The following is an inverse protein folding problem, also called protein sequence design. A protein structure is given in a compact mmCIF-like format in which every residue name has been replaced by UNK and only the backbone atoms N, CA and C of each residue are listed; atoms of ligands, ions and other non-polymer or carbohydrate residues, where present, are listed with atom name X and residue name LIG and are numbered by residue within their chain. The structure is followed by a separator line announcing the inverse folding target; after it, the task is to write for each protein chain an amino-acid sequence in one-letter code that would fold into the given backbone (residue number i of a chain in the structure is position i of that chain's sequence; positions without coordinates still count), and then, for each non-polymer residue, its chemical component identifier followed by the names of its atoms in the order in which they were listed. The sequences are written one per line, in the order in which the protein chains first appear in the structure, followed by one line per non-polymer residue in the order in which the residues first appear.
data_IF_088377553616
#
_entry.id   IF_088377553616
#
_cell.length_a   1.000
_cell.length_b   1.000
_cell.length_c   1.000
_cell.angle_alpha   90.00
_cell.angle_beta   90.00
_cell.angle_gamma   90.00
#
_symmetry.space_group_name_H-M   'P 1'
#
loop_
_entity.id
_entity.type
_entity.pdbx_description
1 polymer ?
#
# COMPACT_ATOMS: atom_id res chain seq x y z
N UNK A 1 -105.32 53.48 95.25
CA UNK A 1 -105.73 52.02 95.51
C UNK A 1 -105.13 51.50 96.97
N UNK A 2 -106.21 50.79 97.34
CA UNK A 2 -106.38 50.15 98.67
C UNK A 2 -105.77 49.95 99.56
N UNK A 3 -105.80 50.74 100.44
CA UNK A 3 -105.77 51.37 101.96
C UNK A 3 -107.07 50.04 102.45
N UNK A 4 -106.54 49.10 102.25
CA UNK A 4 -107.69 47.78 103.11
C UNK A 4 -107.48 47.56 104.50
N UNK A 5 -108.46 48.16 105.08
CA UNK A 5 -108.54 47.62 106.28
C UNK A 5 -107.63 46.14 106.87
N UNK A 6 -106.70 46.40 107.18
CA UNK A 6 -106.37 45.45 108.14
C UNK A 6 -106.64 45.98 109.57
N UNK A 7 -107.92 46.13 109.94
CA UNK A 7 -107.71 46.51 111.89
C UNK A 7 -106.93 45.11 112.34
N UNK A 8 -106.08 45.24 112.75
CA UNK A 8 -105.47 44.11 113.57
C UNK A 8 -106.49 44.02 114.75
N UNK A 9 -107.26 43.79 114.96
CA UNK A 9 -107.96 43.49 116.21
C UNK A 9 -107.25 43.04 117.11
N UNK A 10 -106.45 43.55 118.15
CA UNK A 10 -105.95 43.05 119.03
C UNK A 10 -106.42 42.57 119.84
N UNK A 11 -106.19 41.17 119.69
CA UNK A 11 -107.41 39.84 120.44
C UNK A 11 -107.67 40.25 121.61
N UNK A 12 -108.66 40.48 122.47
CA UNK A 12 -109.47 40.56 123.77
C UNK A 12 -109.05 39.07 123.91
N UNK A 13 -108.20 38.52 124.54
CA UNK A 13 -108.12 37.38 125.05
C UNK A 13 -109.12 37.08 125.87
N UNK A 14 -109.27 35.48 125.83
CA UNK A 14 -110.61 35.11 126.55
C UNK A 14 -110.49 35.58 128.03
N UNK A 15 -111.56 35.60 128.78
CA UNK A 15 -111.80 36.65 129.64
C UNK A 15 -111.05 35.99 130.87
N UNK A 16 -110.88 36.40 131.88
CA UNK A 16 -109.87 35.89 133.18
C UNK A 16 -110.93 34.87 133.76
N UNK A 17 -109.98 33.80 133.99
CA UNK A 17 -110.48 32.61 134.60
C UNK A 17 -111.18 33.13 135.97
N UNK A 18 -111.88 32.38 136.37
CA UNK A 18 -113.40 33.04 138.07
C UNK A 18 -112.42 31.85 138.76
N UNK A 19 -111.99 32.31 140.17
CA UNK A 19 -111.60 31.25 141.34
C UNK A 19 -112.56 31.81 142.37
N UNK A 20 -112.41 31.23 143.54
CA UNK A 20 -113.51 31.31 144.52
C UNK A 20 -113.72 32.81 144.95
N UNK A 21 -114.39 33.52 144.54
CA UNK A 21 -114.77 34.75 144.83
C UNK A 21 -114.09 35.79 144.00
N UNK A 22 -114.06 35.75 142.67
CA UNK A 22 -113.83 36.31 141.66
C UNK A 22 -112.51 36.20 140.76
N UNK A 23 -112.06 36.78 139.95
CA UNK A 23 -111.31 36.54 138.69
C UNK A 23 -109.56 36.30 139.09
N UNK A 24 -108.83 35.51 138.57
CA UNK A 24 -107.57 34.86 138.98
C UNK A 24 -106.64 36.49 139.16
N UNK A 25 -106.01 37.18 140.29
CA UNK A 25 -105.48 37.65 140.24
C UNK A 25 -104.05 37.76 139.65
N UNK A 26 -103.32 36.40 139.46
CA UNK A 26 -102.04 36.16 139.13
C UNK A 26 -102.45 36.61 136.95
N UNK A 27 -103.50 36.28 136.16
CA UNK A 27 -103.93 36.85 135.41
C UNK A 27 -103.74 37.84 135.12
N UNK A 28 -104.90 38.60 135.99
CA UNK A 28 -105.25 40.59 135.90
C UNK A 28 -104.12 40.71 135.97
N UNK A 29 -103.11 40.92 136.78
CA UNK A 29 -101.84 41.49 136.44
C UNK A 29 -100.88 40.89 135.70
N UNK A 30 -100.61 39.84 134.92
CA UNK A 30 -99.79 39.59 133.83
C UNK A 30 -100.42 40.04 132.56
N UNK A 31 -101.79 40.03 132.38
CA UNK A 31 -102.53 41.00 131.36
C UNK A 31 -102.23 42.29 131.30
N UNK A 32 -102.34 43.28 133.18
CA UNK A 32 -102.44 44.79 133.17
C UNK A 32 -100.70 44.83 132.50
N UNK A 33 -99.98 43.66 133.24
CA UNK A 33 -98.49 44.39 132.58
C UNK A 33 -98.36 44.08 131.18
N UNK A 34 -99.03 43.26 130.64
CA UNK A 34 -99.14 43.29 128.91
C UNK A 34 -99.44 44.67 128.58
N UNK A 35 -100.22 45.21 128.85
CA UNK A 35 -101.09 46.21 128.15
C UNK A 35 -100.45 47.49 128.62
N UNK A 36 -99.75 47.37 129.90
CA UNK A 36 -98.24 48.43 129.98
C UNK A 36 -97.23 48.58 129.42
N UNK A 37 -96.89 47.11 128.98
CA UNK A 37 -95.89 47.32 127.64
C UNK A 37 -96.22 47.39 126.72
N UNK A 38 -97.84 47.29 125.94
CA UNK A 38 -98.19 47.71 124.50
C UNK A 38 -98.35 49.22 124.65
N UNK A 39 -98.33 49.72 125.89
CA UNK A 39 -98.91 51.37 126.04
C UNK A 39 -97.54 51.90 125.87
N UNK A 40 -96.72 51.45 126.28
CA UNK A 40 -95.40 52.09 126.23
C UNK A 40 -94.48 51.50 124.89
N UNK A 41 -94.78 50.85 124.25
CA UNK A 41 -94.33 50.42 122.86
C UNK A 41 -95.17 51.77 122.12
N UNK A 42 -96.61 51.27 122.31
CA UNK A 42 -96.78 52.63 121.20
C UNK A 42 -97.08 53.79 121.05
N UNK A 43 -96.83 54.45 122.38
CA UNK A 43 -96.15 55.55 123.43
C UNK A 43 -94.62 55.77 122.37
N UNK A 44 -93.87 54.69 122.67
CA UNK A 44 -92.18 54.70 121.82
C UNK A 44 -92.85 55.01 120.27
N UNK A 45 -93.50 54.40 119.42
CA UNK A 45 -93.91 54.28 118.03
C UNK A 45 -94.33 55.56 117.47
N UNK A 46 -95.52 56.26 118.33
CA UNK A 46 -95.96 57.67 118.82
C UNK A 46 -95.00 58.59 118.36
N UNK A 47 -94.13 58.91 119.82
CA UNK A 47 -93.20 59.51 119.93
C UNK A 47 -91.46 59.45 118.28
N UNK A 48 -91.18 58.41 118.09
CA UNK A 48 -90.77 58.31 117.07
C UNK A 48 -91.14 58.68 115.64
N UNK A 49 -92.83 58.40 115.34
CA UNK A 49 -93.28 58.99 114.42
C UNK A 49 -93.36 60.87 114.14
N UNK A 50 -93.91 61.25 115.72
CA UNK A 50 -93.64 62.65 116.28
C UNK A 50 -92.75 63.07 115.45
N UNK A 51 -91.31 62.63 116.07
CA UNK A 51 -90.11 62.69 115.39
C UNK A 51 -89.62 62.79 113.66
N UNK A 52 -90.10 61.65 113.51
CA UNK A 52 -89.96 61.37 111.60
C UNK A 52 -90.92 62.77 111.49
N UNK A 53 -92.23 63.18 111.53
CA UNK A 53 -92.83 64.24 111.08
C UNK A 53 -92.10 65.38 111.13
N UNK A 54 -91.40 65.35 112.39
CA UNK A 54 -90.79 66.66 112.55
C UNK A 54 -89.49 66.67 111.90
N UNK A 55 -88.84 66.43 111.42
CA UNK A 55 -87.40 65.81 110.55
C UNK A 55 -88.24 66.20 108.96
N UNK A 56 -89.20 65.44 108.45
CA UNK A 56 -89.21 65.88 107.41
C UNK A 56 -90.19 67.59 106.85
N UNK A 57 -90.76 67.36 108.02
CA UNK A 57 -91.20 69.05 107.93
C UNK A 57 -90.14 70.08 108.36
N UNK A 58 -89.21 69.82 108.75
CA UNK A 58 -87.54 70.19 108.36
C UNK A 58 -87.32 70.72 106.71
N UNK A 59 -87.52 69.15 106.63
CA UNK A 59 -86.37 69.16 104.89
C UNK A 59 -87.40 69.76 103.64
N UNK A 60 -88.64 69.72 104.11
CA UNK A 60 -89.53 70.36 103.37
C UNK A 60 -89.60 71.98 103.27
N UNK A 61 -89.41 72.41 104.47
CA UNK A 61 -88.78 73.76 104.18
C UNK A 61 -87.93 73.92 103.69
N UNK A 62 -86.87 73.22 104.00
CA UNK A 62 -85.24 73.66 103.48
C UNK A 62 -85.81 73.70 102.18
N UNK A 63 -86.19 72.49 101.48
CA UNK A 63 -86.58 72.72 99.92
C UNK A 63 -87.48 73.44 99.51
N UNK A 64 -88.24 73.97 100.38
CA UNK A 64 -89.22 74.98 99.82
C UNK A 64 -88.36 76.81 99.88
N UNK A 65 -87.53 76.68 101.00
CA UNK A 65 -86.36 77.86 100.35
C UNK A 65 -85.35 77.81 99.48
N UNK A 66 -85.26 76.57 98.99
CA UNK A 66 -83.86 76.40 97.97
C UNK A 66 -84.85 76.68 97.03
N UNK A 67 -86.11 76.19 96.46
CA UNK A 67 -87.21 76.51 95.02
C UNK A 67 -87.66 77.65 95.21
N UNK A 68 -87.75 78.52 96.57
CA UNK A 68 -87.92 80.06 96.75
C UNK A 68 -86.44 81.00 96.00
N UNK A 69 -85.73 80.11 96.44
CA UNK A 69 -84.58 81.07 95.90
C UNK A 69 -83.71 81.10 94.51
N UNK A 70 -84.26 79.65 94.00
CA UNK A 70 -83.88 79.29 92.58
C UNK A 70 -85.20 79.86 91.92
N UNK A 71 -86.42 80.23 91.92
CA UNK A 71 -87.26 80.11 91.42
C UNK A 71 -86.91 82.08 91.08
N UNK A 72 -86.73 82.92 92.11
CA UNK A 72 -85.75 84.12 92.50
C UNK A 72 -84.88 84.60 91.39
N UNK A 73 -83.78 83.99 91.09
CA UNK A 73 -82.70 83.82 90.53
C UNK A 73 -83.07 83.61 89.31
N UNK A 74 -84.21 82.34 88.67
CA UNK A 74 -84.47 82.57 87.44
C UNK A 74 -85.68 83.87 86.89
N UNK A 75 -86.40 84.04 87.93
CA UNK A 75 -86.89 85.30 87.82
C UNK A 75 -86.05 86.70 87.25
N UNK A 76 -85.04 86.70 88.00
CA UNK A 76 -83.78 87.96 87.97
C UNK A 76 -83.66 87.60 86.54
N UNK A 77 -83.08 86.43 86.47
CA UNK A 77 -82.35 86.13 84.99
C UNK A 77 -83.51 85.95 83.81
N UNK A 78 -84.54 85.94 84.12
CA UNK A 78 -85.66 86.24 82.97
C UNK A 78 -86.41 87.25 82.85
N UNK A 79 -86.16 88.27 83.52
CA UNK A 79 -86.52 90.10 83.34
C UNK A 79 -85.36 90.33 82.45
N UNK A 80 -85.64 91.31 81.51
CA UNK A 80 -84.85 92.53 80.40
C UNK A 80 -84.07 93.15 81.68
N UNK A 81 -82.61 93.05 81.86
CA UNK A 81 -81.48 93.22 82.57
C UNK A 81 -81.22 94.85 82.60
N UNK A 82 -82.21 95.24 83.93
CA UNK A 82 -82.12 96.86 84.02
C UNK A 82 -81.48 97.15 85.33
N UNK A 83 -80.51 96.53 85.63
CA UNK A 83 -79.73 96.45 86.73
C UNK A 83 -78.55 95.92 86.18
N UNK A 84 -77.11 96.45 86.44
CA UNK A 84 -75.50 96.11 86.26
C UNK A 84 -75.07 95.41 87.13
N UNK A 85 -75.88 94.10 88.28
CA UNK A 85 -75.41 93.09 88.47
C UNK A 85 -76.23 91.90 87.74
N UNK A 86 -77.25 92.34 87.24
CA UNK A 86 -77.92 91.13 86.66
C UNK A 86 -77.16 90.59 84.91
N UNK A 87 -76.54 91.68 84.47
CA UNK A 87 -75.61 91.73 83.45
C UNK A 87 -74.56 91.23 83.66
N UNK A 88 -73.90 91.33 85.22
CA UNK A 88 -72.91 90.53 84.90
C UNK A 88 -73.14 89.27 85.28
N UNK A 89 -74.38 88.85 86.30
CA UNK A 89 -74.11 87.23 86.46
C UNK A 89 -74.51 87.04 85.29
N UNK A 90 -75.58 87.33 84.41
CA UNK A 90 -75.70 86.66 83.00
C UNK A 90 -74.34 86.28 82.08
N UNK A 91 -73.33 87.41 81.94
CA UNK A 91 -71.92 87.58 81.12
C UNK A 91 -71.76 86.41 81.87
N UNK A 92 -71.15 86.32 83.37
CA UNK A 92 -70.53 85.03 83.91
C UNK A 92 -70.67 83.90 83.02
N UNK A 93 -71.93 83.66 83.88
CA UNK A 93 -72.99 82.61 83.50
C UNK A 93 -72.38 82.11 81.57
N UNK A 94 -72.69 82.77 80.60
CA UNK A 94 -72.32 83.05 79.17
C UNK A 94 -70.69 82.36 79.16
N UNK A 95 -69.92 83.02 79.97
CA UNK A 95 -68.68 82.78 79.51
C UNK A 95 -68.28 81.77 80.06
N UNK A 96 -68.93 80.79 81.70
CA UNK A 96 -68.56 79.29 81.69
C UNK A 96 -69.57 78.60 80.50
N UNK A 97 -70.44 78.99 80.53
CA UNK A 97 -70.81 77.94 79.15
C UNK A 97 -70.35 77.66 77.74
N UNK A 98 -69.54 79.27 77.35
CA UNK A 98 -68.41 79.50 76.43
C UNK A 98 -67.14 78.66 76.34
N UNK A 99 -66.80 78.06 78.11
CA UNK A 99 -66.27 77.80 78.36
C UNK A 99 -65.95 75.98 78.07
N UNK A 100 -67.38 76.00 78.78
CA UNK A 100 -67.48 74.84 79.03
C UNK A 100 -67.58 74.09 77.66
N UNK A 101 -68.13 74.62 76.60
CA UNK A 101 -68.30 74.20 75.03
C UNK A 101 -67.04 74.34 74.46
N UNK A 102 -66.17 75.25 74.46
CA UNK A 102 -64.56 75.23 73.93
C UNK A 102 -63.60 74.13 74.65
N UNK A 103 -64.13 73.63 75.59
CA UNK A 103 -63.63 72.62 76.59
C UNK A 103 -64.26 71.41 75.37
N UNK A 104 -65.62 71.18 75.55
CA UNK A 104 -66.10 69.61 74.64
C UNK A 104 -65.60 69.96 73.30
N UNK A 105 -65.74 70.62 72.93
CA UNK A 105 -65.27 71.16 70.96
C UNK A 105 -63.68 70.79 71.20
N UNK A 106 -62.84 71.11 72.18
CA UNK A 106 -61.53 70.58 72.25
C UNK A 106 -61.54 68.86 72.22
N UNK A 107 -61.97 68.46 73.67
CA UNK A 107 -62.37 67.31 73.98
C UNK A 107 -62.58 65.71 72.48
N UNK A 108 -63.90 66.64 71.76
CA UNK A 108 -64.11 65.86 70.13
C UNK A 108 -62.78 66.47 69.74
N UNK A 109 -62.37 67.06 69.24
CA UNK A 109 -61.10 67.58 68.07
C UNK A 109 -59.87 66.11 68.88
N UNK A 110 -59.65 66.30 69.75
CA UNK A 110 -58.42 65.51 70.78
C UNK A 110 -58.64 64.26 70.04
N UNK A 111 -59.88 63.81 70.37
CA UNK A 111 -60.64 62.59 70.34
C UNK A 111 -60.61 62.00 69.00
N UNK A 112 -61.03 62.50 67.65
CA UNK A 112 -61.38 62.71 66.90
C UNK A 112 -59.28 62.87 65.93
N UNK A 113 -58.90 63.34 66.76
CA UNK A 113 -57.39 63.50 65.91
C UNK A 113 -56.40 61.90 66.65
N UNK A 114 -56.66 61.54 67.63
CA UNK A 114 -56.36 60.08 68.35
C UNK A 114 -56.88 58.86 67.38
N UNK A 115 -58.43 58.93 66.98
CA UNK A 115 -58.76 57.85 66.04
C UNK A 115 -58.04 58.17 64.63
N UNK A 116 -57.68 59.14 63.72
CA UNK A 116 -56.65 59.57 63.07
C UNK A 116 -55.70 58.67 62.87
N UNK A 117 -54.94 59.33 64.03
CA UNK A 117 -53.58 58.76 64.49
C UNK A 117 -53.61 57.28 64.79
N UNK A 118 -54.50 56.67 64.92
CA UNK A 118 -54.39 55.36 65.47
C UNK A 118 -54.49 54.34 64.07
N UNK A 119 -55.55 55.03 63.48
CA UNK A 119 -56.30 54.28 62.16
C UNK A 119 -54.91 54.50 61.09
N UNK A 120 -54.23 55.47 61.37
CA UNK A 120 -53.27 55.93 59.88
C UNK A 120 -51.51 54.91 60.37
N UNK A 121 -51.75 54.86 62.48
CA UNK A 121 -50.69 53.78 62.45
C UNK A 121 -50.85 52.57 62.63
N UNK A 122 -52.08 52.07 62.20
CA UNK A 122 -52.63 50.62 62.09
C UNK A 122 -52.57 50.29 60.47
N UNK A 123 -52.55 51.69 59.42
CA UNK A 123 -52.48 51.16 58.11
C UNK A 123 -51.05 50.77 57.95
N UNK A 124 -49.87 52.17 58.70
CA UNK A 124 -48.37 52.08 58.33
C UNK A 124 -47.90 50.60 58.81
N UNK A 125 -48.66 50.16 59.82
CA UNK A 125 -48.14 48.50 60.32
C UNK A 125 -48.29 47.74 59.39
N UNK A 126 -50.00 47.60 58.93
CA UNK A 126 -50.14 46.98 57.86
C UNK A 126 -49.61 46.39 56.81
N UNK A 127 -48.92 47.79 56.04
CA UNK A 127 -48.32 48.01 54.75
C UNK A 127 -47.06 47.83 55.28
N UNK A 128 -46.30 47.95 56.41
CA UNK A 128 -45.34 47.47 56.38
C UNK A 128 -44.96 45.66 56.89
N UNK A 129 -45.95 45.31 57.74
CA UNK A 129 -45.99 44.00 57.20
C UNK A 129 -46.14 43.16 56.02
N UNK A 130 -46.82 43.63 55.02
CA UNK A 130 -46.97 43.19 54.19
C UNK A 130 -45.62 43.44 52.84
N UNK A 131 -45.07 44.53 53.40
CA UNK A 131 -43.70 44.61 52.93
C UNK A 131 -42.71 43.54 53.07
N UNK A 132 -42.65 43.41 54.60
CA UNK A 132 -41.93 42.55 55.01
C UNK A 132 -41.88 40.61 54.45
N UNK A 133 -43.49 40.98 53.91
CA UNK A 133 -43.56 39.52 53.61
C UNK A 133 -43.53 39.27 52.20
N UNK A 134 -43.65 40.65 51.37
CA UNK A 134 -43.13 40.14 50.04
C UNK A 134 -42.11 40.62 49.56
N UNK A 135 -40.79 40.87 50.82
CA UNK A 135 -39.59 40.86 50.42
C UNK A 135 -38.82 39.86 51.04
N UNK A 136 -39.45 38.96 52.00
CA UNK A 136 -39.37 37.54 52.52
C UNK A 136 -39.19 36.31 51.17
N UNK A 137 -40.65 37.02 50.69
CA UNK A 137 -40.97 35.67 49.74
C UNK A 137 -40.23 36.23 47.89
N UNK A 138 -39.67 37.19 48.10
CA UNK A 138 -39.05 37.63 47.00
C UNK A 138 -37.50 36.99 47.18
N UNK A 139 -37.28 36.97 48.19
CA UNK A 139 -35.77 36.86 49.12
C UNK A 139 -35.53 34.78 48.34
N UNK A 140 -36.77 34.09 49.17
CA UNK A 140 -36.72 33.09 48.81
C UNK A 140 -36.94 32.70 47.42
N UNK A 141 -37.73 33.32 46.77
CA UNK A 141 -37.73 33.22 44.94
C UNK A 141 -36.39 33.18 44.67
N UNK A 142 -35.80 34.37 44.83
CA UNK A 142 -34.45 34.41 43.76
C UNK A 142 -33.20 33.53 44.47
N UNK A 143 -33.45 33.04 45.98
CA UNK A 143 -32.49 31.60 46.24
C UNK A 143 -32.90 30.48 45.43
N UNK A 144 -34.31 29.93 45.04
CA UNK A 144 -34.29 28.88 44.60
C UNK A 144 -34.20 28.77 42.95
N UNK A 145 -34.55 30.13 42.39
CA UNK A 145 -34.23 30.38 41.10
C UNK A 145 -32.52 29.70 40.98
N UNK A 146 -31.90 30.71 41.77
CA UNK A 146 -30.65 30.68 42.12
C UNK A 146 -29.75 29.29 41.73
N UNK A 147 -30.73 28.77 43.09
CA UNK A 147 -30.33 26.59 42.98
C UNK A 147 -30.40 25.87 42.06
N UNK A 148 -31.91 26.85 41.50
CA UNK A 148 -32.45 25.82 40.07
C UNK A 148 -31.47 26.04 38.61
N UNK A 149 -30.96 27.34 38.76
CA UNK A 149 -29.78 27.80 37.52
C UNK A 149 -28.21 27.35 38.04
N UNK A 150 -27.90 27.59 39.53
CA UNK A 150 -26.56 26.26 39.36
C UNK A 150 -26.91 25.04 39.42
N UNK A 151 -28.02 24.45 39.92
CA UNK A 151 -28.13 22.74 39.13
C UNK A 151 -28.05 22.91 37.82
N UNK A 152 -28.59 23.83 36.88
CA UNK A 152 -29.21 23.50 35.01
C UNK A 152 -27.95 23.58 35.04
N UNK A 153 -27.08 24.64 35.44
CA UNK A 153 -25.45 25.05 35.20
C UNK A 153 -24.01 23.82 35.35
N UNK A 154 -24.47 23.24 36.24
CA UNK A 154 -23.66 22.12 36.82
C UNK A 154 -24.12 20.56 36.10
N UNK A 155 -25.50 20.36 36.08
CA UNK A 155 -25.83 19.30 35.01
C UNK A 155 -25.54 19.62 33.37
N UNK A 156 -25.71 20.85 32.83
CA UNK A 156 -25.05 21.12 31.22
C UNK A 156 -23.57 20.94 31.30
N UNK A 157 -23.04 21.29 32.23
CA UNK A 157 -21.23 21.23 32.25
C UNK A 157 -21.10 19.61 32.19
N UNK A 158 -21.71 19.17 33.11
CA UNK A 158 -21.80 17.26 33.82
C UNK A 158 -21.62 16.82 32.53
N UNK A 159 -23.22 17.05 31.59
CA UNK A 159 -23.30 16.35 30.12
C UNK A 159 -22.21 17.16 29.19
N UNK A 160 -22.07 18.24 29.15
CA UNK A 160 -20.75 18.83 28.15
C UNK A 160 -19.67 18.21 27.98
N UNK A 161 -19.04 17.62 29.40
CA UNK A 161 -17.64 17.07 29.51
C UNK A 161 -17.85 15.22 29.18
N UNK A 162 -19.20 14.85 29.63
CA UNK A 162 -19.74 13.07 29.16
C UNK A 162 -19.73 13.34 27.45
N UNK A 163 -19.92 14.05 27.04
CA UNK A 163 -19.89 14.19 25.35
C UNK A 163 -18.35 14.26 24.80
N UNK A 164 -17.79 15.38 25.41
CA UNK A 164 -16.51 15.25 25.01
C UNK A 164 -15.53 14.13 25.40
N UNK A 165 -16.18 13.78 26.81
CA UNK A 165 -14.97 12.41 27.01
C UNK A 165 -15.41 11.02 26.27
N UNK A 166 -16.75 11.00 25.54
CA UNK A 166 -17.09 10.14 24.93
C UNK A 166 -16.69 10.21 23.65
N UNK A 167 -16.38 11.69 22.82
CA UNK A 167 -16.47 12.00 21.23
C UNK A 167 -14.46 11.77 21.43
N UNK A 168 -13.69 11.82 22.44
CA UNK A 168 -12.38 11.80 22.50
C UNK A 168 -12.14 10.25 23.08
N UNK A 169 -12.93 9.50 23.61
CA UNK A 169 -11.96 7.93 23.52
C UNK A 169 -13.13 7.07 21.97
N UNK A 170 -14.05 7.42 21.16
CA UNK A 170 -14.45 6.89 20.37
C UNK A 170 -13.23 7.52 19.14
N UNK A 171 -12.90 9.18 19.05
CA UNK A 171 -11.71 9.24 18.48
C UNK A 171 -10.25 8.34 18.23
N UNK A 172 -10.10 8.03 20.11
CA UNK A 172 -8.92 6.74 20.22
C UNK A 172 -9.04 6.28 19.40
N UNK A 173 -10.22 5.28 19.72
CA UNK A 173 -10.95 3.73 19.50
C UNK A 173 -10.49 3.85 17.99
N UNK A 174 -11.01 4.67 17.06
CA UNK A 174 -10.99 4.93 15.78
C UNK A 174 -9.65 4.91 15.09
N UNK A 175 -9.03 5.59 15.43
CA UNK A 175 -7.28 6.49 15.57
C UNK A 175 -6.49 4.83 15.65
N UNK A 176 -6.70 4.01 16.60
CA UNK A 176 -6.08 3.09 17.09
C UNK A 176 -6.38 1.66 16.02
N UNK A 177 -7.81 1.63 15.73
CA UNK A 177 -8.30 0.82 14.92
C UNK A 177 -7.75 1.27 13.26
N UNK A 178 -7.44 2.73 13.00
CA UNK A 178 -7.19 3.14 11.64
C UNK A 178 -5.51 2.35 11.43
N UNK A 179 -4.90 3.54 12.62
CA UNK A 179 -3.15 2.34 12.79
C UNK A 179 -3.06 1.20 12.51
N UNK A 180 -3.76 0.28 13.31
CA UNK A 180 -3.92 -1.13 12.82
C UNK A 180 -4.62 -2.02 11.79
N UNK A 181 -5.39 -1.26 11.27
CA UNK A 181 -5.48 -1.39 10.03
C UNK A 181 -4.33 -1.06 8.67
N UNK A 182 -3.83 0.29 8.73
CA UNK A 182 -2.43 0.62 7.73
C UNK A 182 -1.42 -0.09 8.34
N UNK A 183 -1.24 -0.64 9.42
CA UNK A 183 -0.03 -1.70 9.33
C UNK A 183 -0.20 -3.22 9.07
N UNK A 184 -1.49 -3.29 9.52
CA UNK A 184 -1.94 -4.67 8.71
C UNK A 184 -1.60 -4.86 6.86
N UNK A 185 -2.23 -3.62 6.28
CA UNK A 185 -1.69 -3.63 4.82
C UNK A 185 -0.43 -3.54 4.56
N UNK A 186 0.23 -2.60 5.27
CA UNK A 186 1.53 -2.62 5.01
C UNK A 186 2.02 -3.90 5.52
N UNK A 187 1.87 -4.52 6.33
CA UNK A 187 2.71 -6.30 6.69
C UNK A 187 2.08 -7.08 5.03
N UNK A 188 1.03 -6.92 5.10
CA UNK A 188 0.33 -7.92 3.87
C UNK A 188 0.96 -7.39 2.69
N UNK A 189 0.92 -6.27 2.38
CA UNK A 189 2.14 -5.55 0.96
C UNK A 189 3.28 -6.43 1.24
N UNK A 190 4.00 -5.85 2.07
CA UNK A 190 5.66 -6.23 1.99
C UNK A 190 5.60 -7.89 2.00
N UNK A 191 4.69 -8.92 2.72
CA UNK A 191 4.51 -10.70 2.01
C UNK A 191 4.34 -10.54 1.16
N UNK A 192 3.16 -9.78 0.14
CA UNK A 192 3.07 -9.74 -1.37
C UNK A 192 3.83 -9.52 -2.09
N UNK A 193 4.86 -8.57 -1.81
CA UNK A 193 5.95 -7.76 -2.62
C UNK A 193 6.89 -9.30 -2.44
N UNK A 194 7.65 -9.52 -1.30
CA UNK A 194 8.27 -9.94 -0.88
C UNK A 194 8.69 -11.71 -1.50
N UNK A 195 6.58 -12.30 -1.71
CA UNK A 195 6.31 -13.39 -2.24
C UNK A 195 7.04 -12.87 -4.16
N UNK A 196 6.01 -12.20 -4.37
CA UNK A 196 6.44 -11.71 -5.93
C UNK A 196 7.85 -11.36 -6.55
N UNK A 197 8.82 -10.74 -5.44
CA UNK A 197 10.12 -10.54 -5.37
C UNK A 197 10.76 -12.01 -5.73
N UNK A 198 10.45 -12.74 -4.77
CA UNK A 198 11.24 -14.64 -4.88
C UNK A 198 10.50 -15.07 -6.16
N UNK A 199 9.12 -15.39 -6.63
CA UNK A 199 8.86 -15.72 -7.92
C UNK A 199 9.35 -15.19 -9.03
N UNK A 200 9.67 -14.26 -8.84
CA UNK A 200 10.26 -13.13 -10.15
C UNK A 200 12.26 -13.77 -10.13
N UNK A 201 12.40 -13.82 -9.12
CA UNK A 201 14.30 -14.84 -9.41
C UNK A 201 13.62 -15.52 -9.68
N UNK A 202 12.92 -16.15 -8.99
CA UNK A 202 12.60 -18.28 -9.62
C UNK A 202 12.86 -17.89 -10.70
N UNK A 203 12.22 -17.00 -11.31
CA UNK A 203 11.45 -17.65 -13.00
C UNK A 203 13.17 -16.69 -14.22
N UNK A 204 13.18 -15.79 -13.44
CA UNK A 204 15.12 -15.52 -13.76
C UNK A 204 15.75 -16.56 -13.57
N UNK A 205 15.33 -17.12 -12.38
CA UNK A 205 16.82 -18.15 -12.46
C UNK A 205 16.56 -19.28 -13.41
N UNK A 206 15.00 -19.52 -13.59
CA UNK A 206 14.67 -20.55 -14.10
C UNK A 206 14.76 -20.75 -15.93
N UNK A 207 14.82 -19.26 -16.49
CA UNK A 207 14.94 -19.17 -17.77
C UNK A 207 16.42 -18.95 -17.67
N UNK A 208 17.48 -18.56 -16.74
CA UNK A 208 19.13 -18.77 -17.03
C UNK A 208 19.38 -20.03 -17.47
N UNK A 209 18.69 -20.78 -16.22
CA UNK A 209 19.31 -21.70 -16.58
C UNK A 209 19.16 -22.73 -17.63
N UNK A 210 17.56 -22.30 -18.60
CA UNK A 210 17.05 -22.82 -19.73
C UNK A 210 17.53 -22.86 -20.84
N UNK A 211 18.49 -21.17 -20.79
CA UNK A 211 19.17 -20.83 -21.76
C UNK A 211 20.45 -21.24 -21.53
N UNK A 212 21.18 -21.46 -20.62
CA UNK A 212 22.07 -22.28 -20.04
C UNK A 212 21.95 -23.50 -21.28
N UNK A 213 21.58 -24.42 -20.44
CA UNK A 213 20.89 -25.94 -21.23
C UNK A 213 20.90 -25.66 -22.41
N UNK A 214 20.00 -24.59 -23.14
CA UNK A 214 20.12 -24.77 -24.19
C UNK A 214 21.16 -24.44 -25.25
N UNK A 215 21.90 -23.21 -24.26
CA UNK A 215 23.69 -22.80 -25.27
C UNK A 215 24.36 -24.23 -25.47
N UNK A 216 24.52 -25.34 -23.98
CA UNK A 216 24.89 -26.24 -23.74
C UNK A 216 25.02 -27.14 -24.79
N UNK A 217 23.70 -27.51 -25.05
CA UNK A 217 22.96 -28.25 -26.29
C UNK A 217 23.54 -27.96 -27.42
N UNK A 218 23.08 -26.91 -28.41
CA UNK A 218 24.12 -26.21 -29.07
C UNK A 218 25.21 -26.39 -29.50
N UNK A 219 26.20 -25.90 -28.54
CA UNK A 219 27.48 -26.47 -28.21
C UNK A 219 27.79 -27.39 -28.65
N UNK A 220 26.90 -28.75 -27.85
CA UNK A 220 27.28 -29.99 -28.11
C UNK A 220 26.67 -30.43 -29.34
N UNK A 221 25.72 -30.49 -29.60
CA UNK A 221 25.00 -30.35 -31.00
C UNK A 221 26.11 -29.86 -32.42
N UNK A 222 26.71 -28.76 -32.26
CA UNK A 222 27.89 -28.03 -33.13
C UNK A 222 29.45 -28.89 -33.01
N UNK A 223 29.46 -29.11 -31.51
CA UNK A 223 30.83 -30.31 -31.50
C UNK A 223 30.69 -31.77 -32.06
N UNK A 224 29.67 -31.96 -32.09
CA UNK A 224 29.39 -33.61 -32.65
C UNK A 224 28.86 -33.51 -34.12
N UNK A 225 28.19 -32.01 -34.74
CA UNK A 225 28.22 -32.34 -36.49
C UNK A 225 29.62 -31.97 -36.64
N UNK A 226 30.32 -30.86 -35.91
CA UNK A 226 31.91 -30.69 -36.10
C UNK A 226 33.00 -32.17 -36.36
N UNK A 227 32.52 -33.22 -35.77
CA UNK A 227 32.99 -34.12 -35.15
C UNK A 227 32.52 -35.18 -36.58
N UNK A 228 31.33 -35.26 -37.10
CA UNK A 228 31.07 -36.08 -38.09
C UNK A 228 31.37 -35.25 -39.37
N UNK A 229 31.55 -34.30 -39.69
CA UNK A 229 32.32 -33.22 -40.53
C UNK A 229 33.81 -34.05 -40.57
N UNK A 230 34.61 -33.65 -39.81
CA UNK A 230 35.67 -34.16 -39.35
C UNK A 230 35.91 -35.82 -40.18
N UNK A 231 35.29 -36.51 -39.71
CA UNK A 231 35.08 -38.12 -39.70
C UNK A 231 34.91 -38.27 -41.12
N UNK A 232 33.97 -37.82 -41.81
CA UNK A 232 33.32 -38.12 -43.02
C UNK A 232 34.64 -37.37 -44.01
N UNK A 233 35.26 -35.94 -43.98
CA UNK A 233 36.46 -35.61 -44.42
C UNK A 233 37.64 -36.64 -44.20
N UNK A 234 37.48 -37.47 -42.91
CA UNK A 234 38.71 -37.94 -43.00
C UNK A 234 38.75 -39.07 -44.03
N UNK A 235 37.34 -39.73 -43.87
CA UNK A 235 36.94 -40.76 -44.62
C UNK A 235 37.49 -40.77 -45.95
N UNK A 236 36.72 -39.62 -46.25
CA UNK A 236 36.69 -39.28 -47.84
C UNK A 236 38.66 -39.05 -48.33
N UNK A 237 39.26 -38.07 -47.39
CA UNK A 237 40.72 -38.48 -47.83
C UNK A 237 41.07 -39.13 -47.59
N UNK A 238 41.10 -40.51 -46.77
CA UNK A 238 41.88 -41.99 -46.64
C UNK A 238 40.96 -42.40 -47.90
N UNK A 239 40.02 -42.51 -48.11
CA UNK A 239 39.76 -43.19 -49.89
C UNK A 239 40.52 -42.72 -50.95
N UNK A 240 40.42 -40.81 -50.76
CA UNK A 240 41.21 -40.39 -51.90
C UNK A 240 42.57 -40.68 -52.85
N UNK A 241 43.36 -40.96 -51.00
CA UNK A 241 45.18 -40.89 -50.84
C UNK A 241 44.54 -42.67 -51.61
N UNK A 242 43.85 -43.56 -50.90
CA UNK A 242 43.66 -44.78 -51.77
C UNK A 242 44.00 -45.05 -53.01
N UNK A 243 42.83 -44.13 -53.74
CA UNK A 243 42.61 -43.93 -54.80
C UNK A 243 43.52 -43.40 -55.82
N UNK A 244 44.35 -42.08 -55.07
CA UNK A 244 45.79 -41.51 -55.79
C UNK A 244 46.70 -43.04 -55.42
N UNK A 245 46.69 -43.68 -54.73
CA UNK A 245 48.22 -44.81 -54.34
C UNK A 245 47.59 -46.02 -55.42
N UNK A 246 46.74 -46.14 -55.70
CA UNK A 246 46.12 -47.58 -56.56
C UNK A 246 46.31 -46.62 -58.06
N UNK A 247 45.80 -45.53 -58.47
CA UNK A 247 46.50 -44.88 -59.75
C UNK A 247 47.97 -44.47 -59.86
N UNK A 248 48.63 -44.33 -58.63
CA UNK A 248 50.37 -44.49 -59.06
C UNK A 248 50.94 -45.73 -59.04
N UNK A 249 50.04 -46.77 -58.33
CA UNK A 249 50.40 -48.45 -58.45
C UNK A 249 50.34 -48.40 -60.08
N UNK A 250 48.84 -48.46 -60.53
CA UNK A 250 48.97 -48.61 -61.97
C UNK A 250 49.27 -47.54 -62.86
N UNK A 251 49.87 -46.86 -62.56
CA UNK A 251 50.58 -45.99 -63.38
C UNK A 251 51.99 -46.44 -63.39
N UNK A 252 52.46 -46.61 -62.11
CA UNK A 252 53.75 -47.47 -62.20
C UNK A 252 54.11 -48.67 -62.84
N UNK A 253 52.91 -49.59 -62.61
CA UNK A 253 52.78 -50.47 -63.76
C UNK A 253 53.03 -51.02 -64.66
N UNK A 254 52.00 -49.73 -65.33
CA UNK A 254 52.32 -49.14 -66.91
C UNK A 254 53.43 -48.94 -67.34
N UNK A 255 54.29 -48.10 -66.87
CA UNK A 255 55.40 -47.81 -66.97
C UNK A 255 56.43 -48.50 -67.16
N UNK A 256 56.59 -49.48 -66.05
CA UNK A 256 57.29 -50.84 -66.14
C UNK A 256 56.85 -52.03 -67.17
N UNK A 257 55.46 -52.08 -67.28
CA UNK A 257 55.08 -53.14 -68.58
C UNK A 257 55.85 -52.37 -69.78
N UNK A 258 55.56 -50.90 -70.22
CA UNK A 258 56.48 -50.50 -71.59
C UNK A 258 58.14 -50.46 -71.52
N UNK A 259 58.45 -49.71 -70.02
CA UNK A 259 59.69 -50.31 -69.49
C UNK A 259 59.92 -51.92 -70.32
N UNK A 260 59.41 -53.08 -70.19
CA UNK A 260 59.88 -54.81 -70.00
C UNK A 260 59.50 -54.53 -71.45
N UNK A 261 58.41 -54.60 -71.93
CA UNK A 261 57.58 -54.35 -73.89
C UNK A 261 59.46 -54.20 -74.73
N UNK A 262 59.72 -52.63 -74.17
CA UNK A 262 60.69 -51.88 -74.82
C UNK A 262 62.25 -52.91 -74.83
N UNK A 263 62.48 -53.33 -73.86
CA UNK A 263 63.73 -54.29 -73.21
C UNK A 263 63.50 -55.45 -74.24
N UNK A 264 62.21 -56.26 -74.14
CA UNK A 264 62.19 -57.60 -75.04
C UNK A 264 62.15 -57.16 -76.69
N UNK A 265 61.66 -55.89 -77.10
CA UNK A 265 61.75 -55.32 -78.14
C UNK A 265 62.98 -55.16 -78.85
N UNK A 266 63.67 -54.33 -78.24
CA UNK A 266 65.61 -54.45 -78.10
C UNK A 266 66.41 -55.60 -77.75
N UNK A 267 66.06 -56.72 -77.05
CA UNK A 267 66.42 -58.37 -76.81
C UNK A 267 66.25 -58.46 -78.45
N UNK A 268 64.83 -58.88 -78.83
CA UNK A 268 64.28 -59.13 -80.00
C UNK A 268 64.99 -58.93 -81.40
N UNK A 269 65.15 -57.24 -81.44
CA UNK A 269 66.23 -56.42 -82.50
C UNK A 269 67.82 -57.02 -82.29
N UNK A 270 68.39 -57.14 -80.80
CA UNK A 270 69.58 -58.08 -80.66
C UNK A 270 69.59 -59.35 -80.97
N UNK A 271 68.90 -59.82 -81.07
CA UNK A 271 68.88 -61.50 -81.51
C UNK A 271 68.76 -61.62 -82.91
N UNK A 272 67.90 -60.92 -83.31
CA UNK A 272 67.95 -60.81 -85.53
C UNK A 272 69.34 -60.29 -85.76
N UNK A 273 69.92 -59.23 -84.83
CA UNK A 273 71.13 -58.71 -85.44
C UNK A 273 72.53 -60.01 -85.28
N UNK A 274 72.08 -60.39 -84.18
CA UNK A 274 73.49 -61.31 -83.81
C UNK A 274 73.02 -63.14 -84.95
N UNK A 275 71.62 -63.06 -85.15
CA UNK A 275 71.28 -64.08 -86.31
C UNK A 275 71.74 -64.12 -87.54
N UNK A 276 72.00 -62.46 -88.01
CA UNK A 276 72.35 -62.08 -89.20
C UNK A 276 74.13 -61.89 -89.59
N UNK A 277 74.65 -61.63 -88.13
CA UNK A 277 75.96 -61.54 -87.92
C UNK A 277 76.17 -63.51 -88.24
N UNK A 278 75.56 -63.65 -87.30
CA UNK A 278 76.30 -65.59 -87.47
C UNK A 278 76.19 -65.99 -89.15
N UNK A 279 74.83 -65.83 -89.86
CA UNK A 279 74.70 -66.03 -90.99
C UNK A 279 76.14 -65.60 -92.40
N UNK A 280 76.33 -64.03 -91.72
CA UNK A 280 77.44 -63.65 -92.63
C UNK A 280 78.59 -64.35 -92.55
N UNK A 281 78.70 -64.35 -91.33
CA UNK A 281 80.44 -65.25 -90.85
C UNK A 281 80.18 -66.92 -91.57
N UNK A 282 78.86 -67.69 -91.38
CA UNK A 282 78.98 -68.90 -91.91
C UNK A 282 79.13 -68.54 -93.41
N UNK A 283 78.35 -67.91 -94.41
CA UNK A 283 78.49 -67.20 -95.69
C UNK A 283 80.10 -67.21 -96.08
N UNK A 284 80.50 -66.59 -95.22
CA UNK A 284 82.07 -66.09 -95.62
C UNK A 284 82.64 -67.41 -95.63
N UNK A 285 82.72 -68.14 -94.44
CA UNK A 285 83.61 -69.40 -94.32
C UNK A 285 83.29 -70.66 -94.91
N UNK A 286 82.13 -70.96 -95.87
CA UNK A 286 81.89 -71.36 -96.87
C UNK A 286 82.69 -71.03 -97.94
N UNK A 287 82.48 -69.82 -98.60
CA UNK A 287 83.17 -69.51 -99.67
C UNK A 287 84.46 -69.41 -99.38
N UNK A 288 85.18 -69.49 -98.29
CA UNK A 288 86.60 -69.26 -97.92
C UNK A 288 87.37 -70.83 -98.65
N UNK A 289 86.37 -72.01 -97.89
CA UNK A 289 86.52 -73.41 -98.00
C UNK A 289 86.63 -73.99 -99.35
N UNK A 290 85.52 -73.46 -100.37
CA UNK A 290 85.72 -73.71 -101.40
C UNK A 290 86.82 -73.02 -102.17
N UNK A 291 87.49 -72.09 -102.03
CA UNK A 291 89.06 -71.38 -102.69
C UNK A 291 90.12 -72.11 -102.39
N UNK A 292 89.85 -73.40 -100.85
CA UNK A 292 91.01 -73.70 -100.88
C UNK A 292 91.04 -74.96 -101.10
N UNK A 293 89.89 -75.56 -101.36
CA UNK A 293 89.80 -77.39 -102.04
C UNK A 293 89.55 -76.92 -103.63
N UNK A 294 89.71 -76.01 -104.16
CA UNK A 294 89.72 -75.38 -105.69
C UNK A 294 91.88 -75.28 -105.93
N UNK A 295 92.39 -74.31 -105.25
CA UNK A 295 93.88 -74.20 -105.52
C UNK A 295 94.53 -75.97 -104.68
N UNK A 296 93.46 -77.10 -104.03
CA UNK A 296 94.26 -77.85 -104.06
C UNK A 296 94.64 -79.20 -105.43
N UNK A 297 93.50 -78.91 -105.96
CA UNK A 297 92.94 -79.43 -106.89
C UNK A 297 94.21 -78.89 -108.08
N UNK A 298 94.17 -77.99 -108.16
CA UNK A 298 94.96 -77.27 -109.07
C UNK A 298 97.03 -77.70 -108.50
N UNK A 299 97.06 -77.73 -107.59
CA UNK A 299 98.19 -78.31 -106.88
C UNK A 299 98.19 -79.50 -107.43
N UNK A 300 97.74 -80.89 -107.22
CA UNK A 300 97.42 -82.39 -107.34
C UNK A 300 97.66 -82.60 -108.89
N UNK A 301 97.25 -81.61 -110.14
CA UNK A 301 97.29 -82.23 -111.38
C UNK A 301 98.59 -81.33 -111.61
N UNK A 302 99.30 -80.26 -111.08
CA UNK A 302 100.48 -79.92 -111.69
C UNK A 302 101.74 -81.15 -111.13
N UNK A 303 101.43 -81.82 -109.78
CA UNK A 303 102.22 -83.29 -109.52
C UNK A 303 102.16 -84.23 -109.92
N UNK A 304 101.14 -84.34 -111.03
CA UNK A 304 100.90 -85.53 -111.93
C UNK A 304 101.63 -85.29 -113.28
N UNK A 305 101.96 -84.09 -113.78
CA UNK A 305 102.42 -83.87 -115.53
C UNK A 305 103.67 -83.64 -114.87
N UNK A 306 104.28 -83.25 -113.62
CA UNK A 306 105.87 -83.75 -113.04
C UNK A 306 106.44 -85.03 -112.94
N UNK A 307 105.57 -85.75 -112.28
CA UNK A 307 105.79 -87.27 -112.74
C UNK A 307 106.18 -87.67 -114.24
N UNK A 308 105.12 -88.00 -114.62
CA UNK A 308 105.27 -88.19 -116.11
C UNK A 308 106.14 -87.68 -116.96
N UNK A 309 106.62 -86.49 -117.03
CA UNK A 309 107.96 -85.91 -117.65
C UNK A 309 109.25 -86.46 -117.15
N UNK A 310 109.52 -86.89 -115.50
CA UNK A 310 110.50 -87.38 -114.97
C UNK A 310 110.73 -88.49 -115.10
N UNK A 311 110.09 -89.45 -115.87
CA UNK A 311 109.89 -91.02 -116.27
C UNK A 311 110.64 -90.98 -117.94
N UNK A 312 110.00 -90.01 -118.65
CA UNK A 312 110.45 -89.78 -120.10
C UNK A 312 111.68 -89.68 -120.24
N UNK A 313 112.36 -88.87 -119.51
CA UNK A 313 113.80 -88.35 -119.44
C UNK A 313 114.94 -89.55 -118.85
N UNK A 314 114.47 -90.39 -118.37
CA UNK A 314 115.32 -91.23 -117.64
C UNK A 314 115.08 -91.93 -118.73
N UNK A 315 114.35 -92.76 -119.36
CA UNK A 315 114.37 -93.55 -120.90
C UNK A 315 115.29 -93.79 -121.91
N UNK A 316 115.14 -92.20 -121.92
CA UNK A 316 116.01 -91.57 -123.20
C UNK A 316 117.97 -91.16 -123.14
N UNK A 317 117.81 -91.45 -121.51
CA UNK A 317 119.61 -90.99 -121.83
C UNK A 317 120.45 -91.79 -121.41
N UNK A 318 120.15 -93.11 -121.56
CA UNK A 318 120.52 -94.44 -121.92
C UNK A 318 121.21 -95.21 -123.48
N UNK A 319 120.81 -93.94 -124.17
CA UNK A 319 121.46 -93.96 -125.84
C UNK A 319 121.78 -92.55 -125.85
N UNK A 320 123.09 -92.27 -125.08
CA UNK A 320 124.01 -90.88 -125.46
C UNK A 320 125.14 -91.72 -125.09
N UNK A 321 125.81 -93.03 -126.05
CA UNK A 321 126.49 -93.33 -126.10
C UNK A 321 127.50 -93.84 -127.17
N UNK A 322 127.02 -93.18 -128.56
CA UNK A 322 127.98 -92.79 -129.64
C UNK A 322 128.03 -91.52 -130.63
N UNK A 323 129.04 -90.57 -130.28
CA UNK A 323 129.23 -89.71 -131.57
C UNK A 323 127.92 -88.51 -131.32
N UNK A 324 128.40 -86.81 -132.02
CA UNK A 324 129.88 -86.51 -131.55
C UNK A 324 129.12 -84.87 -132.19
N UNK A 325 130.13 -84.22 -130.97
CA UNK A 325 130.71 -82.51 -131.84
C UNK A 325 129.73 -81.34 -131.29
N UNK A 326 130.84 -80.47 -130.82
CA UNK A 326 130.66 -78.67 -131.28
C UNK A 326 129.87 -78.20 -129.73
N UNK A 327 131.09 -77.16 -128.81
CA UNK A 327 130.98 -76.27 -127.31
C UNK A 327 130.96 -75.13 -127.91
N UNK A 328 130.46 -74.11 -126.75
CA UNK A 328 130.63 -72.73 -126.11
C UNK A 328 129.73 -71.99 -126.56
N UNK A 329 129.02 -71.84 -125.01
CA UNK A 329 129.53 -70.84 -124.26
C UNK A 329 128.80 -69.34 -124.30
N UNK A 330 128.16 -68.40 -123.95
CA UNK A 330 127.95 -68.17 -122.83
C UNK A 330 126.18 -67.41 -122.28
N UNK A 331 126.12 -67.74 -121.14
CA UNK A 331 125.39 -67.06 -119.75
C UNK A 331 124.85 -65.89 -120.34
N UNK A 332 123.39 -64.86 -119.92
CA UNK A 332 122.95 -65.25 -118.58
C UNK A 332 121.18 -64.65 -118.39
N UNK A 333 120.28 -65.65 -117.59
CA UNK A 333 119.40 -65.04 -116.86
C UNK A 333 118.08 -64.27 -116.95
N UNK A 334 116.95 -64.76 -116.75
CA UNK A 334 115.81 -64.97 -117.19
C UNK A 334 114.57 -64.59 -116.51
N UNK A 335 113.74 -63.68 -116.93
CA UNK A 335 111.92 -63.26 -116.17
C UNK A 335 111.27 -64.31 -116.54
N UNK A 336 110.23 -63.71 -115.36
CA UNK A 336 108.84 -64.02 -115.26
C UNK A 336 108.14 -63.29 -114.73
N UNK A 337 106.37 -62.83 -115.93
CA UNK A 337 105.58 -62.26 -116.08
C UNK A 337 104.12 -63.06 -116.45
N UNK A 338 103.18 -62.11 -116.19
CA UNK A 338 101.38 -62.49 -117.07
C UNK A 338 101.04 -63.33 -116.24
N UNK A 339 99.57 -63.12 -115.99
CA UNK A 339 98.21 -62.58 -117.29
C UNK A 339 97.05 -63.00 -115.85
N UNK A 340 95.82 -62.29 -115.94
CA UNK A 340 95.29 -61.46 -116.95
C UNK A 340 93.64 -61.52 -115.96
N UNK A 341 92.81 -60.06 -116.42
CA UNK A 341 91.34 -60.34 -116.40
C UNK A 341 90.74 -60.70 -117.84
N UNK A 342 89.47 -60.46 -118.13
CA UNK A 342 89.09 -59.07 -118.27
C UNK A 342 87.64 -58.96 -117.83
N UNK A 343 87.45 -57.71 -118.05
CA UNK A 343 85.95 -56.58 -118.87
C UNK A 343 84.74 -57.21 -118.70
N UNK A 344 83.67 -56.21 -119.44
CA UNK A 344 83.51 -54.64 -118.70
C UNK A 344 81.97 -53.87 -118.59
N UNK A 345 81.36 -53.15 -118.36
CA UNK A 345 80.45 -52.47 -118.32
C UNK A 345 78.66 -52.24 -118.79
N UNK A 346 77.74 -51.19 -118.72
CA UNK A 346 77.18 -50.18 -117.60
C UNK A 346 76.07 -50.33 -118.18
N UNK A 347 75.11 -49.47 -116.58
CA UNK A 347 74.13 -48.46 -116.98
C UNK A 347 72.65 -48.82 -116.38
N UNK A 348 72.36 -48.06 -115.63
CA UNK A 348 70.76 -47.18 -115.22
C UNK A 348 69.80 -47.54 -114.93
N UNK A 349 69.29 -47.15 -113.61
CA UNK A 349 67.90 -46.47 -113.65
C UNK A 349 66.55 -46.93 -112.87
N UNK A 350 65.74 -46.52 -111.80
CA UNK A 350 64.42 -46.33 -111.39
C UNK A 350 63.61 -47.44 -110.84
N UNK A 351 62.70 -47.11 -109.84
CA UNK A 351 61.89 -46.01 -109.09
C UNK A 351 60.96 -46.88 -107.80
N UNK A 352 60.64 -45.71 -107.42
CA UNK A 352 59.51 -45.86 -106.65
C UNK A 352 58.74 -45.87 -105.18
N UNK A 353 59.04 -44.54 -104.99
CA UNK A 353 58.01 -44.08 -103.50
C UNK A 353 57.43 -44.99 -102.13
N UNK A 354 56.80 -43.79 -100.73
CA UNK A 354 57.19 -42.92 -100.47
C UNK A 354 56.95 -42.98 -98.62
N UNK A 355 56.96 -41.82 -98.24
CA UNK A 355 56.44 -40.93 -96.70
C UNK A 355 56.91 -41.41 -95.57
N UNK A 356 57.59 -40.12 -95.13
CA UNK A 356 56.27 -38.37 -94.72
C UNK A 356 56.56 -38.67 -92.94
N UNK A 357 57.00 -37.67 -92.30
CA UNK A 357 57.01 -37.83 -90.97
C UNK A 357 57.87 -37.17 -89.98
N UNK A 358 57.95 -35.45 -90.14
CA UNK A 358 58.24 -34.64 -89.03
C UNK A 358 57.67 -33.62 -89.26
N UNK A 359 56.65 -33.21 -87.40
CA UNK A 359 55.47 -32.32 -87.27
C UNK A 359 56.14 -31.52 -86.19
N UNK A 360 55.63 -29.88 -86.25
CA UNK A 360 55.75 -28.85 -85.16
C UNK A 360 54.67 -29.66 -83.52
N UNK A 361 55.11 -28.97 -82.81
CA UNK A 361 53.82 -27.82 -82.35
C UNK A 361 53.93 -27.52 -80.78
N UNK A 362 54.57 -26.21 -80.47
CA UNK A 362 53.28 -25.16 -80.31
C UNK A 362 54.02 -24.53 -78.66
N UNK A 363 54.32 -23.72 -77.84
CA UNK A 363 54.60 -22.93 -77.12
C UNK A 363 53.31 -22.00 -77.00
N UNK A 364 52.39 -21.73 -75.92
CA UNK A 364 51.63 -20.35 -75.37
C UNK A 364 51.39 -20.67 -73.81
N UNK A 365 51.93 -19.46 -72.99
CA UNK A 365 51.28 -18.92 -71.71
C UNK A 365 51.55 -17.59 -71.81
N UNK A 366 50.28 -17.01 -70.67
CA UNK A 366 50.49 -16.04 -70.23
C UNK A 366 48.90 -15.84 -70.14
N UNK A 367 48.14 -15.41 -68.92
CA UNK A 367 47.97 -14.89 -68.36
C UNK A 367 46.79 -13.34 -68.46
N UNK A 368 46.34 -12.62 -67.50
CA UNK A 368 45.74 -12.29 -66.32
C UNK A 368 44.46 -11.82 -65.90
N UNK A 369 44.50 -12.31 -64.45
CA UNK A 369 43.62 -11.59 -63.52
C UNK A 369 43.29 -10.16 -63.48
N UNK A 370 42.67 -9.01 -63.66
CA UNK A 370 42.21 -8.01 -63.36
C UNK A 370 40.91 -7.87 -62.30
N UNK A 371 41.73 -6.77 -61.29
CA UNK A 371 40.62 -6.45 -60.47
C UNK A 371 40.49 -4.70 -60.22
N UNK A 372 39.91 -4.11 -59.23
CA UNK A 372 38.67 -4.26 -58.48
C UNK A 372 37.65 -2.79 -58.90
N UNK A 373 36.78 -2.45 -57.92
CA UNK A 373 36.10 -1.25 -57.57
C UNK A 373 35.50 -1.56 -56.72
N UNK A 374 35.45 -0.31 -55.87
CA UNK A 374 34.24 -0.09 -54.51
C UNK A 374 33.52 0.97 -54.57
N UNK A 375 32.04 0.65 -53.90
CA UNK A 375 31.73 1.74 -53.21
C UNK A 375 30.40 1.37 -52.19
N UNK A 376 31.04 1.60 -50.73
CA UNK A 376 30.79 3.32 -50.65
C UNK A 376 29.04 3.51 -50.30
N UNK A 377 28.53 4.19 -49.24
CA UNK A 377 27.83 4.57 -48.39
C UNK A 377 26.75 4.20 -47.55
N UNK A 378 26.46 4.99 -46.63
CA UNK A 378 25.19 5.97 -45.69
C UNK A 378 24.82 5.52 -44.73
N UNK A 379 24.73 6.10 -43.77
CA UNK A 379 23.38 6.31 -42.45
C UNK A 379 23.14 7.89 -42.64
N UNK A 380 21.63 8.01 -42.56
CA UNK A 380 21.48 8.34 -40.82
C UNK A 380 20.01 8.72 -40.54
N UNK A 381 19.75 8.28 -39.46
CA UNK A 381 18.72 9.13 -38.65
C UNK A 381 18.01 8.58 -37.58
N UNK A 382 17.67 9.63 -36.16
CA UNK A 382 17.29 8.97 -34.87
C UNK A 382 15.53 9.55 -34.65
N UNK A 383 15.09 8.61 -34.26
CA UNK A 383 13.32 9.16 -33.79
C UNK A 383 13.68 9.97 -32.73
N UNK A 384 11.98 10.48 -32.85
CA UNK A 384 11.99 11.88 -31.63
C UNK A 384 11.00 11.41 -30.14
N UNK A 385 10.95 11.76 -29.38
CA UNK A 385 10.06 12.07 -28.33
C UNK A 385 8.69 12.97 -28.01
N UNK A 386 8.04 12.91 -27.42
CA UNK A 386 6.40 13.19 -27.10
C UNK A 386 6.36 14.16 -26.00
N UNK A 387 5.26 15.51 -26.92
CA UNK A 387 4.30 15.98 -25.84
C UNK A 387 4.35 15.61 -23.93
N UNK A 388 3.87 17.11 -23.90
CA UNK A 388 3.20 17.22 -22.32
C UNK A 388 2.40 18.37 -22.95
N UNK A 389 0.95 18.06 -21.94
CA UNK A 389 -0.17 19.44 -21.90
C UNK A 389 -0.05 19.06 -20.38
#
# INVERSE_FOLDING_TARGET
MSLGEERELVPLGAGFDVAKRGYSRAQVDEHLERLDADLKMLTGDRDAAIGQAGDLARQLEIARGEIADLRGQVDRLAQPPTSVEGLSERLQRMLRLAQDEAADTRARAEAEAGHIRAKAETDASAMRARYEQLLTELDLRRKEMEAEHRKVLEDARAEGKAITDKAEAERKKLDAESEARRTQVEEDFEIAMAARRTEAMRALAEQEAASKAEAERRVREATEDAAAIRAKVLEEETTAKADIERRQRESVADANKRRQDSITEANARLAEAADEARRRVRTATDESNRRITQANERVESLRNVRSSLAEQVRQARTVLAEAHHVLGETDTNVPADIKAAPSPVPAAAAAGKPSNGEHETVRLRASDVQKPKAQAQASPRPAGKPTGE
#
